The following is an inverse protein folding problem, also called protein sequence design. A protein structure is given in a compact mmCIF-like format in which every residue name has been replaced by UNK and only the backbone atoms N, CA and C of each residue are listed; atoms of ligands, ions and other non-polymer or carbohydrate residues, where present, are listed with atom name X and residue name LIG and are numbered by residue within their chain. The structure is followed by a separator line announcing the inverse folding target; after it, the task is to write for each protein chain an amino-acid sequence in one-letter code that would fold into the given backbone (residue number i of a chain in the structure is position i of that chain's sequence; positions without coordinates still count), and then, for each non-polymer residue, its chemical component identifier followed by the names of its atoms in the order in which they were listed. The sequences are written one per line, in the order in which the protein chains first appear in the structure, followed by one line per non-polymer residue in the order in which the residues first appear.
data_IF_667483904738
#
_entry.id   IF_667483904738
#
_cell.length_a   1.000
_cell.length_b   1.000
_cell.length_c   1.000
_cell.angle_alpha   90.00
_cell.angle_beta   90.00
_cell.angle_gamma   90.00
#
_symmetry.space_group_name_H-M   'P 1'
#
loop_
_entity.id
_entity.type
_entity.pdbx_description
1 polymer ?
#
# COMPACT_ATOMS: atom_id res chain seq x y z
N UNK A 1 -2.00 -17.24 11.12
CA UNK A 1 -2.35 -18.31 11.21
C UNK A 1 -4.37 -18.06 11.19
N UNK A 2 -5.01 -17.30 12.18
CA UNK A 2 -6.28 -17.06 12.39
C UNK A 2 -7.00 -16.43 11.30
N UNK A 3 -6.44 -15.41 10.59
CA UNK A 3 -6.52 -14.74 9.15
C UNK A 3 -6.49 -15.32 8.23
N UNK A 4 -5.06 -16.19 8.18
CA UNK A 4 -4.54 -17.18 7.01
C UNK A 4 -5.61 -18.38 7.11
N UNK A 5 -6.37 -18.85 7.92
CA UNK A 5 -7.31 -19.68 7.84
C UNK A 5 -8.63 -19.31 7.22
N UNK A 6 -8.91 -18.17 7.11
CA UNK A 6 -10.16 -17.38 7.01
C UNK A 6 -9.63 -17.13 5.28
N UNK A 7 -8.57 -16.38 4.92
CA UNK A 7 -7.88 -16.40 3.41
C UNK A 7 -8.35 -17.97 3.07
N UNK A 8 -7.55 -19.15 3.44
CA UNK A 8 -7.96 -20.65 2.92
C UNK A 8 -9.62 -20.84 2.68
N UNK A 9 -10.63 -20.47 4.18
CA UNK A 9 -11.69 -20.50 3.44
C UNK A 9 -12.73 -19.14 2.22
N UNK A 10 -12.33 -18.49 2.03
CA UNK A 10 -12.73 -17.66 1.01
C UNK A 10 -12.14 -18.57 -0.51
N UNK A 11 -10.90 -18.19 -0.53
CA UNK A 11 -10.18 -19.25 -1.59
C UNK A 11 -11.03 -20.27 -2.03
N UNK A 12 -11.22 -21.37 -1.09
CA UNK A 12 -11.97 -22.64 -1.26
C UNK A 12 -13.21 -22.30 -1.60
N UNK A 13 -13.65 -21.28 -1.45
CA UNK A 13 -14.87 -21.09 -2.14
C UNK A 13 -15.18 -20.88 -3.38
N UNK A 14 -14.49 -19.63 -4.40
CA UNK A 14 -13.89 -19.35 -5.19
C UNK A 14 -13.30 -20.52 -6.21
N UNK A 15 -12.52 -21.36 -5.55
CA UNK A 15 -12.39 -22.54 -6.43
C UNK A 15 -13.83 -23.50 -6.37
N UNK A 16 -14.17 -23.98 -5.57
CA UNK A 16 -15.59 -24.72 -5.44
C UNK A 16 -16.65 -23.88 -6.32
N UNK A 17 -16.96 -22.85 -6.43
CA UNK A 17 -17.63 -21.85 -6.89
C UNK A 17 -17.38 -21.52 -9.14
N UNK A 18 -15.49 -22.21 -9.22
CA UNK A 18 -14.69 -21.88 -9.99
C UNK A 18 -15.32 -20.82 -11.07
N UNK A 19 -14.81 -19.73 -10.04
CA UNK A 19 -14.88 -18.37 -9.82
C UNK A 19 -13.39 -17.57 -9.96
N UNK A 20 -12.47 -18.43 -9.10
CA UNK A 20 -10.77 -18.50 -8.99
C UNK A 20 -10.41 -17.46 -10.05
N UNK A 21 -10.39 -18.77 -11.28
CA UNK A 21 -9.97 -17.75 -12.80
C UNK A 21 -10.17 -16.82 -12.98
N UNK A 22 -11.06 -16.41 -12.78
CA UNK A 22 -11.92 -15.06 -13.50
C UNK A 22 -11.85 -14.02 -11.97
N UNK A 23 -11.24 -14.37 -11.26
CA UNK A 23 -11.00 -13.47 -10.18
C UNK A 23 -9.83 -12.69 -9.66
N UNK A 24 -9.72 -11.05 -9.61
CA UNK A 24 -8.73 -10.68 -9.13
C UNK A 24 -8.67 -10.74 -7.37
N UNK A 25 -7.46 -10.97 -7.06
CA UNK A 25 -7.49 -11.10 -5.40
C UNK A 25 -6.68 -9.94 -5.03
N UNK A 26 -6.79 -8.85 -4.08
CA UNK A 26 -6.25 -8.26 -3.80
C UNK A 26 -5.80 -8.23 -1.99
N UNK A 27 -4.58 -8.13 -1.72
CA UNK A 27 -4.71 -8.28 0.26
C UNK A 27 -4.02 -6.55 0.37
N UNK A 28 -4.10 -6.15 1.23
CA UNK A 28 -3.81 -5.12 1.82
C UNK A 28 -3.85 -4.94 3.49
N UNK A 29 -3.27 -3.75 4.10
CA UNK A 29 -3.37 -3.56 5.01
C UNK A 29 -3.89 -2.04 5.17
N UNK A 30 -4.41 -1.22 5.98
CA UNK A 30 -4.31 0.11 5.86
C UNK A 30 -3.10 0.88 6.65
N UNK A 31 -2.56 0.36 7.85
CA UNK A 31 -1.39 0.57 8.52
C UNK A 31 -0.82 -1.02 9.31
N UNK A 32 0.38 -0.99 9.41
CA UNK A 32 0.91 -1.91 10.86
C UNK A 32 0.99 -1.29 11.97
N UNK A 33 1.80 -2.13 12.86
CA UNK A 33 1.98 -2.22 14.10
C UNK A 33 3.33 -2.01 14.37
N UNK A 34 3.81 -0.93 15.38
CA UNK A 34 5.90 -1.58 16.11
C UNK A 34 5.59 -2.64 17.02
N UNK A 35 4.69 -3.29 17.57
CA UNK A 35 4.91 -4.33 18.00
C UNK A 35 6.47 -4.55 19.20
N UNK A 36 6.51 -3.37 19.86
CA UNK A 36 7.20 -2.94 20.63
C UNK A 36 9.12 -2.65 19.87
N UNK A 37 9.13 -2.64 18.74
CA UNK A 37 10.12 -2.04 18.24
C UNK A 37 10.51 -0.89 19.05
N UNK A 38 11.62 -0.41 19.20
CA UNK A 38 12.12 1.06 19.43
C UNK A 38 10.96 1.53 20.86
N UNK A 39 10.55 0.40 21.83
CA UNK A 39 9.61 0.67 22.80
C UNK A 39 8.22 1.23 22.47
N UNK A 40 8.16 0.90 20.71
CA UNK A 40 6.85 1.96 20.34
C UNK A 40 5.98 0.52 20.59
N UNK A 41 4.78 1.00 20.63
CA UNK A 41 3.33 -0.29 20.43
C UNK A 41 2.44 0.52 19.45
N UNK A 42 1.87 -0.24 18.85
CA UNK A 42 0.36 0.31 17.53
C UNK A 42 1.15 0.88 16.38
N UNK A 43 0.35 1.91 15.99
CA UNK A 43 0.87 3.01 15.27
C UNK A 43 1.09 4.42 15.00
N UNK A 44 0.48 5.19 14.13
CA UNK A 44 0.52 6.75 14.75
C UNK A 44 2.15 7.45 14.86
N UNK A 45 3.07 6.05 14.14
CA UNK A 45 4.50 7.18 13.49
C UNK A 45 4.88 6.69 12.31
N UNK A 46 5.88 7.09 11.55
CA UNK A 46 6.31 7.05 10.07
C UNK A 46 7.53 6.24 9.75
N UNK A 47 7.77 5.40 11.29
CA UNK A 47 8.55 4.30 11.24
C UNK A 47 8.17 3.09 10.84
N UNK A 48 8.99 2.06 10.05
CA UNK A 48 8.34 1.15 9.04
C UNK A 48 7.70 0.37 9.53
N UNK A 49 7.77 -0.22 11.45
CA UNK A 49 6.86 -1.42 11.80
C UNK A 49 4.91 -0.41 11.68
N UNK A 50 5.32 0.50 11.76
CA UNK A 50 3.73 1.62 11.84
C UNK A 50 3.21 2.19 10.02
N UNK A 51 4.51 2.26 9.27
CA UNK A 51 3.89 2.69 7.92
C UNK A 51 4.02 1.59 6.99
N UNK A 52 4.85 0.56 6.55
CA UNK A 52 4.75 -0.37 5.82
C UNK A 52 3.64 -1.37 6.19
N UNK A 53 3.03 -1.76 5.31
CA UNK A 53 2.03 -2.36 5.03
C UNK A 53 2.17 -3.52 3.88
N UNK A 54 1.40 -4.98 4.06
CA UNK A 54 1.55 -5.89 2.77
C UNK A 54 0.63 -5.45 1.63
N UNK A 55 1.37 -5.49 -0.06
CA UNK A 55 0.38 -4.89 -1.16
C UNK A 55 0.38 -6.33 -1.56
N UNK A 56 -0.67 -7.52 -2.05
CA UNK A 56 -0.04 -8.35 -3.24
C UNK A 56 -1.39 -8.56 -4.19
N UNK A 57 -1.26 -8.83 -5.42
CA UNK A 57 -2.23 -8.66 -6.39
C UNK A 57 -1.74 -10.15 -7.33
N UNK A 58 -3.34 -10.27 -7.12
CA UNK A 58 -3.01 -12.20 -7.87
C UNK A 58 -4.08 -12.42 -8.89
N UNK A 59 -4.10 -12.74 -9.97
CA UNK A 59 -5.37 -13.04 -10.68
C UNK A 59 -5.03 -13.76 -11.89
N UNK A 60 -5.83 -13.56 -12.73
CA UNK A 60 -5.63 -14.01 -14.71
C UNK A 60 -4.86 -12.71 -15.11
N UNK A 61 -3.25 -12.86 -15.81
CA UNK A 61 -2.61 -12.47 -16.82
C UNK A 61 -1.67 -11.59 -15.48
N UNK A 62 -1.81 -11.63 -14.48
CA UNK A 62 -1.21 -10.93 -13.55
C UNK A 62 0.87 -11.79 -12.92
N UNK A 63 1.61 -11.09 -13.41
CA UNK A 63 3.20 -11.94 -13.27
C UNK A 63 2.86 -12.08 -11.92
N UNK A 64 3.21 -13.19 -10.93
CA UNK A 64 4.07 -13.70 -9.76
C UNK A 64 5.92 -13.06 -10.33
N UNK A 65 5.82 -11.77 -9.29
CA UNK A 65 6.88 -10.63 -9.76
C UNK A 65 7.11 -10.11 -7.97
N UNK A 66 8.16 -10.33 -7.41
CA UNK A 66 8.54 -8.82 -5.82
C UNK A 66 9.02 -8.08 -6.80
N UNK A 67 7.87 -6.55 -6.19
CA UNK A 67 8.40 -5.72 -6.70
C UNK A 67 8.89 -4.86 -5.64
N UNK A 68 10.51 -3.75 -5.41
CA UNK A 68 10.75 -3.23 -4.29
C UNK A 68 10.68 -1.80 -4.60
N UNK A 69 9.80 -1.07 -5.54
CA UNK A 69 9.99 0.01 -5.47
C UNK A 69 8.97 0.53 -4.31
N UNK A 70 9.13 2.18 -3.81
CA UNK A 70 8.26 2.50 -2.89
C UNK A 70 6.65 2.28 -3.57
N UNK A 71 5.34 1.70 -2.95
CA UNK A 71 4.31 2.25 -3.37
C UNK A 71 3.28 2.41 -2.43
N UNK A 72 2.43 2.90 -2.42
CA UNK A 72 0.87 3.61 -1.60
C UNK A 72 0.01 2.81 -1.69
N UNK A 73 -0.74 2.85 -0.47
CA UNK A 73 -1.76 2.70 -0.12
C UNK A 73 -2.98 3.75 -1.48
N UNK A 74 -2.30 4.82 -1.63
CA UNK A 74 -3.48 5.62 -2.89
C UNK A 74 -3.33 5.28 -4.24
N UNK A 75 -2.12 4.21 -4.50
CA UNK A 75 -1.98 3.49 -5.88
C UNK A 75 -3.30 2.45 -5.61
N UNK A 76 -3.82 1.58 -5.01
CA UNK A 76 -4.97 0.49 -5.24
C UNK A 76 -6.19 1.16 -6.09
N UNK A 77 -6.40 2.62 -5.70
CA UNK A 77 -8.58 3.24 -6.35
C UNK A 77 -7.72 2.76 -8.01
N UNK A 78 -6.28 3.77 -8.37
CA UNK A 78 -6.61 3.94 -9.70
C UNK A 78 -5.69 2.60 -10.10
N UNK A 79 -5.37 1.10 -9.94
CA UNK A 79 -4.96 0.35 -9.83
C UNK A 79 -6.53 -0.49 -10.09
N UNK A 80 -7.01 -0.73 -9.49
CA UNK A 80 -8.50 -1.46 -9.72
C UNK A 80 -9.21 -0.78 -10.52
N UNK A 81 -9.16 0.48 -10.77
CA UNK A 81 -9.74 0.51 -12.36
C UNK A 81 -8.93 0.38 -13.58
N UNK A 82 -7.31 0.42 -13.56
CA UNK A 82 -7.10 -0.06 -14.43
C UNK A 82 -7.24 -1.51 -14.87
N UNK A 83 -7.49 -2.36 -14.19
CA UNK A 83 -7.53 -3.60 -13.75
C UNK A 83 -9.25 -4.24 -14.40
N UNK A 84 -9.98 -2.70 -13.97
CA UNK A 84 -11.73 -2.89 -14.39
C UNK A 84 -11.25 -2.83 -16.24
N UNK A 85 -10.44 -2.28 -16.62
CA UNK A 85 -10.31 -1.24 -17.63
C UNK A 85 -11.34 -0.58 -17.61
N UNK A 86 -11.39 0.72 -16.83
CA UNK A 86 -11.49 1.94 -16.60
C UNK A 86 -10.75 2.94 -17.09
N UNK A 87 -11.35 4.02 -18.19
CA UNK A 87 -10.50 5.10 -18.69
C UNK A 87 -9.83 5.80 -17.58
N UNK A 88 -8.52 5.80 -17.36
CA UNK A 88 -7.53 6.70 -16.91
C UNK A 88 -8.24 8.04 -16.41
N UNK A 89 -7.84 8.24 -17.50
CA UNK A 89 -8.71 10.07 -17.99
C UNK A 89 -9.77 10.37 -16.95
N UNK A 90 -10.29 9.47 -17.22
CA UNK A 90 -11.72 9.90 -16.34
C UNK A 90 -11.52 9.91 -14.72
N UNK A 91 -11.07 9.34 -14.25
CA UNK A 91 -10.39 8.68 -12.78
C UNK A 91 -8.92 9.49 -12.08
N UNK A 92 -8.58 10.36 -13.07
CA UNK A 92 -7.81 11.35 -12.95
C UNK A 92 -7.74 12.44 -12.19
N UNK A 93 -8.87 13.27 -11.94
CA UNK A 93 -8.98 14.60 -11.10
C UNK A 93 -9.41 14.19 -9.72
N UNK A 94 -9.36 12.58 -9.27
CA UNK A 94 -10.29 11.80 -8.15
C UNK A 94 -9.25 11.08 -7.14
N UNK A 95 -8.17 11.06 -7.79
CA UNK A 95 -6.67 9.60 -7.01
C UNK A 95 -5.35 11.06 -7.26
N UNK A 96 -4.82 10.70 -6.38
CA UNK A 96 -3.17 11.15 -5.86
C UNK A 96 -2.26 10.14 -6.40
N UNK A 97 -3.05 8.74 -6.47
CA UNK A 97 -2.18 7.56 -6.66
C UNK A 97 -1.92 7.44 -7.84
N UNK A 98 -1.47 6.24 -8.11
CA UNK A 98 -1.00 5.59 -9.91
C UNK A 98 -1.33 4.46 -9.78
N UNK A 99 -1.47 3.78 -11.08
CA UNK A 99 -1.64 2.50 -11.05
C UNK A 99 -0.39 1.11 -10.95
N UNK A 100 -0.21 0.08 -10.75
CA UNK A 100 0.62 -0.57 -10.51
C UNK A 100 1.30 -1.26 -11.51
N UNK A 101 -0.25 -1.35 -12.56
CA UNK A 101 0.40 -2.60 -13.59
C UNK A 101 1.42 -1.71 -14.69
N UNK A 102 1.91 -0.63 -14.69
CA UNK A 102 3.13 -0.57 -15.51
C UNK A 102 4.50 -1.70 -15.05
N UNK A 103 4.21 -1.18 -13.30
CA UNK A 103 5.32 -2.29 -12.45
C UNK A 103 5.29 -3.45 -13.32
N UNK A 104 4.40 -4.37 -13.70
CA UNK A 104 4.53 -5.46 -14.02
C UNK A 104 5.37 -6.02 -15.29
N UNK A 105 4.98 -4.50 -16.42
CA UNK A 105 5.47 -4.83 -17.29
C UNK A 105 7.47 -4.27 -16.82
N UNK A 106 7.74 -3.81 -15.96
CA UNK A 106 9.38 -3.71 -15.50
C UNK A 106 9.22 -1.64 -15.66
N UNK A 107 8.31 -1.69 -15.85
CA UNK A 107 8.65 0.36 -15.77
C UNK A 107 9.37 0.80 -14.79
N UNK A 108 9.38 1.80 -14.55
CA UNK A 108 10.64 2.07 -13.29
C UNK A 108 9.18 3.19 -12.84
N UNK A 109 9.15 3.15 -11.70
CA UNK A 109 8.07 4.28 -10.70
C UNK A 109 8.88 5.44 -10.24
N UNK A 110 8.79 6.25 -10.58
CA UNK A 110 9.73 7.98 -10.52
C UNK A 110 8.66 8.53 -9.33
N UNK A 111 7.36 8.17 -8.83
CA UNK A 111 6.38 9.05 -8.14
C UNK A 111 6.72 8.61 -6.52
N UNK A 112 7.25 9.57 -5.78
CA UNK A 112 7.45 9.51 -4.39
C UNK A 112 6.01 8.56 -3.42
N UNK A 113 6.22 8.10 -2.34
CA UNK A 113 5.07 7.73 -1.42
C UNK A 113 4.72 8.86 -0.53
N UNK A 114 3.71 9.45 -0.64
CA UNK A 114 3.57 10.56 0.57
C UNK A 114 2.37 10.15 1.73
N UNK A 115 3.02 10.59 3.10
CA UNK A 115 2.45 10.34 4.02
C UNK A 115 2.13 11.38 4.94
N UNK A 116 1.04 11.30 5.27
CA UNK A 116 0.26 12.24 6.48
C UNK A 116 -0.48 12.03 7.97
N UNK A 117 -0.38 12.94 8.63
CA UNK A 117 -0.76 12.39 10.23
C UNK A 117 -0.73 13.61 10.76
N UNK A 118 -2.48 13.69 11.46
CA UNK A 118 -2.49 14.82 11.87
C UNK A 118 -3.88 14.12 12.84
N UNK A 119 -3.78 13.52 13.90
CA UNK A 119 -4.53 12.72 14.77
C UNK A 119 -4.29 12.38 16.35
N UNK A 120 -4.59 11.76 16.93
CA UNK A 120 -3.76 11.59 18.27
C UNK A 120 -2.56 11.40 18.45
N UNK A 121 -1.67 11.51 19.70
CA UNK A 121 -0.34 11.89 19.77
C UNK A 121 0.34 12.79 18.62
N UNK A 122 -0.15 14.03 18.29
CA UNK A 122 0.44 15.22 17.44
C UNK A 122 -0.19 16.36 18.16
N UNK A 123 0.54 16.96 17.90
CA UNK A 123 0.64 18.43 18.80
C UNK A 123 0.51 19.80 17.06
N UNK A 124 1.28 19.21 16.18
CA UNK A 124 1.53 19.62 15.07
C UNK A 124 0.59 18.56 13.97
N UNK A 125 0.14 18.85 12.61
CA UNK A 125 0.82 18.10 11.73
C UNK A 125 1.99 17.01 11.14
N UNK A 126 2.00 16.26 11.06
CA UNK A 126 3.28 15.32 10.35
C UNK A 126 2.63 14.90 9.12
N UNK A 127 4.61 15.28 8.43
CA UNK A 127 4.28 14.87 6.91
C UNK A 127 5.29 13.90 6.40
N UNK A 128 5.59 13.19 5.48
CA UNK A 128 6.60 12.33 5.23
C UNK A 128 6.68 11.95 3.88
N UNK A 129 7.92 11.67 3.12
CA UNK A 129 8.49 11.40 1.70
C UNK A 129 9.28 10.00 2.19
N UNK A 130 8.70 9.13 0.99
CA UNK A 130 9.37 8.18 0.70
C UNK A 130 9.66 8.41 -0.70
N UNK A 131 11.21 8.40 -1.00
CA UNK A 131 11.59 8.14 -2.30
C UNK A 131 12.53 7.60 -2.46
N UNK A 132 13.05 6.36 -3.60
CA UNK A 132 13.89 5.78 -3.67
C UNK A 132 14.74 4.79 -2.58
N UNK A 133 15.80 4.98 -1.77
CA UNK A 133 16.58 4.65 -0.37
C UNK A 133 15.63 5.51 1.02
N UNK A 134 15.30 6.63 0.48
CA UNK A 134 15.52 7.57 1.77
C UNK A 134 14.11 7.73 1.89
N UNK A 135 13.75 8.24 3.47
CA UNK A 135 12.41 8.90 3.99
C UNK A 135 12.69 9.62 4.81
N UNK A 136 11.86 11.23 4.21
CA UNK A 136 11.97 12.05 5.59
C UNK A 136 10.94 12.71 5.90
N UNK A 137 10.90 12.87 6.97
CA UNK A 137 9.96 13.24 7.95
C UNK A 137 10.25 14.60 8.34
N UNK A 138 8.70 15.31 8.35
CA UNK A 138 8.84 16.89 9.07
C UNK A 138 7.66 17.01 9.87
N UNK A 139 7.72 17.63 10.82
CA UNK A 139 6.45 18.46 11.67
C UNK A 139 7.43 19.75 12.28
N UNK A 140 6.43 20.74 11.68
CA UNK A 140 6.66 22.07 11.93
C UNK A 140 7.72 21.81 13.74
N UNK A 141 6.89 21.50 14.73
CA UNK A 141 7.55 21.64 16.45
C UNK A 141 8.58 20.40 16.48
N UNK A 142 9.00 19.80 15.64
CA UNK A 142 9.66 18.48 15.88
C UNK A 142 10.98 18.66 14.72
N UNK A 143 12.25 18.34 15.07
CA UNK A 143 13.53 18.43 14.78
C UNK A 143 13.02 17.30 13.04
N UNK A 144 13.48 17.87 11.89
CA UNK A 144 13.10 16.70 10.96
C UNK A 144 13.86 15.33 10.98
N UNK A 145 13.69 14.15 10.73
CA UNK A 145 14.31 12.67 10.18
C UNK A 145 14.48 12.75 8.86
N UNK A 146 15.89 12.03 8.53
CA UNK A 146 16.20 11.16 7.49
C UNK A 146 17.31 10.44 7.56
N UNK A 147 16.15 9.28 7.08
CA UNK A 147 16.71 8.39 6.84
C UNK A 147 16.78 7.55 5.39
#
# INVERSE_FOLDING_TARGET
SYLDDKVGELLSVLERTRMLDDTIILFCSDHGDMLGERGLWFKMCFFEGSARVPLMIAGKDISAILIDAPVSNLDVVPTLCDLAGIDMSAIAPWTDGQSLLPLLDGKERTAPVLMEYAAEGSNAPMVAIREGRYKFIHCEIDPPQLF
#
